data_IF_861101248255
#
_entry.id   IF_861101248255
#
_cell.length_a   1.000
_cell.length_b   1.000
_cell.length_c   1.000
_cell.angle_alpha   90.00
_cell.angle_beta   90.00
_cell.angle_gamma   90.00
#
_symmetry.space_group_name_H-M   'P 1'
#
loop_
_entity.id
_entity.type
_entity.pdbx_description
1 polymer ?
#
# COMPACT_ATOMS: atom_id res chain seq x y z
N UNK A 1 18.56 -15.19 -6.89
CA UNK A 1 17.53 -14.98 -6.05
C UNK A 1 17.30 -14.12 -5.18
N UNK A 2 16.74 -13.04 -5.04
CA UNK A 2 16.07 -11.64 -4.47
C UNK A 2 15.75 -12.13 -3.10
N UNK A 3 16.79 -11.76 -1.67
CA UNK A 3 16.49 -11.90 -0.66
C UNK A 3 15.13 -11.23 -0.52
N UNK A 4 13.93 -11.87 0.45
CA UNK A 4 12.85 -11.72 0.54
C UNK A 4 13.42 -11.12 1.88
N UNK A 5 13.25 -9.60 1.96
CA UNK A 5 13.14 -8.79 3.37
C UNK A 5 12.10 -9.71 4.08
N UNK A 6 12.34 -9.45 5.69
CA UNK A 6 11.55 -9.80 6.53
C UNK A 6 10.60 -9.16 7.30
N UNK A 7 8.98 -8.62 5.78
CA UNK A 7 8.47 -7.57 6.69
C UNK A 7 7.53 -7.73 7.47
N UNK A 8 8.26 -8.41 9.22
CA UNK A 8 7.55 -8.64 10.19
C UNK A 8 6.56 -7.73 11.02
N UNK A 9 7.83 -5.89 10.35
CA UNK A 9 7.36 -4.91 11.45
C UNK A 9 6.27 -3.90 10.86
N UNK A 10 5.99 -4.49 9.39
CA UNK A 10 5.01 -3.28 8.69
C UNK A 10 3.91 -3.32 9.47
N UNK A 11 3.68 -1.86 10.27
CA UNK A 11 2.45 -1.77 10.75
C UNK A 11 1.65 -0.04 10.39
N UNK A 12 0.47 -0.52 10.24
CA UNK A 12 -0.47 1.06 9.83
C UNK A 12 -0.94 1.67 10.92
N UNK A 13 -0.74 2.89 11.59
CA UNK A 13 -1.41 3.68 11.94
C UNK A 13 -2.64 3.75 12.00
N UNK A 14 -3.31 4.50 13.04
CA UNK A 14 -4.73 4.88 12.70
C UNK A 14 -4.94 5.72 12.35
N UNK A 15 -4.17 6.92 11.44
CA UNK A 15 -4.42 7.68 10.40
C UNK A 15 -4.32 6.97 8.69
N UNK A 16 -3.89 5.62 8.69
CA UNK A 16 -3.58 4.75 7.92
C UNK A 16 -2.25 4.88 6.88
N UNK A 17 -1.33 5.36 7.64
CA UNK A 17 -0.01 5.48 7.10
C UNK A 17 0.90 4.35 7.89
N UNK A 18 1.94 3.70 7.38
CA UNK A 18 2.92 2.51 7.72
C UNK A 18 3.89 2.82 7.98
N UNK A 19 4.82 2.64 9.34
CA UNK A 19 5.98 2.23 8.83
C UNK A 19 6.53 1.43 8.38
N UNK A 20 7.96 1.94 7.84
CA UNK A 20 9.27 0.76 7.31
C UNK A 20 10.86 1.42 7.68
N UNK A 21 10.97 0.68 7.60
CA UNK A 21 12.61 0.68 7.80
C UNK A 21 12.76 2.36 8.78
N UNK A 22 12.47 2.68 9.53
CA UNK A 22 12.55 4.36 10.40
C UNK A 22 11.22 5.07 9.68
N UNK A 23 10.85 4.90 8.90
CA UNK A 23 10.31 6.00 7.82
C UNK A 23 8.68 5.48 8.16
N UNK A 24 7.32 6.67 8.73
CA UNK A 24 6.26 6.87 7.76
C UNK A 24 5.45 6.96 6.45
N UNK A 25 4.94 5.94 5.60
CA UNK A 25 4.53 6.11 4.66
C UNK A 25 3.12 6.21 4.57
N UNK A 26 2.33 7.76 3.15
CA UNK A 26 0.93 7.57 3.66
C UNK A 26 0.82 7.03 1.82
N UNK A 27 1.18 6.14 1.68
CA UNK A 27 1.18 5.04 0.28
C UNK A 27 -0.71 4.81 -0.04
N UNK A 28 -1.02 5.39 -0.84
CA UNK A 28 -2.13 4.66 -1.71
C UNK A 28 -2.24 2.92 -2.03
N UNK A 29 -3.36 2.50 -1.74
CA UNK A 29 -3.34 1.03 -1.79
C UNK A 29 -3.14 0.45 -3.42
N UNK A 30 -3.51 1.96 -4.41
CA UNK A 30 -2.66 2.01 -5.98
C UNK A 30 -1.12 1.35 -6.50
N UNK A 31 -0.50 1.76 -5.12
CA UNK A 31 0.74 2.13 -4.95
C UNK A 31 1.53 3.00 -6.34
N UNK A 32 0.85 3.84 -6.21
CA UNK A 32 1.30 5.45 -6.53
C UNK A 32 1.58 5.69 -5.21
N UNK A 33 3.36 6.87 -5.84
CA UNK A 33 3.40 7.38 -4.62
C UNK A 33 3.26 8.74 -4.30
N UNK A 34 2.30 9.16 -5.36
CA UNK A 34 1.75 10.92 -5.56
C UNK A 34 0.44 10.83 -5.72
N UNK A 35 -0.40 9.61 -5.61
CA UNK A 35 -1.66 9.34 -5.50
C UNK A 35 -2.54 10.10 -4.63
N UNK A 36 -3.25 11.33 -4.72
CA UNK A 36 -4.21 11.95 -4.13
C UNK A 36 -5.29 10.72 -3.17
N UNK A 37 -5.54 9.93 -4.35
CA UNK A 37 -6.39 9.19 -4.10
C UNK A 37 -7.35 8.17 -5.51
N UNK A 38 -7.84 6.98 -5.67
CA UNK A 38 -7.87 6.92 -6.49
C UNK A 38 -8.90 5.71 -6.40
N UNK A 39 -9.65 5.08 -5.30
CA UNK A 39 -10.49 4.58 -4.70
C UNK A 39 -11.97 5.29 -3.62
N UNK A 40 -13.49 4.61 -4.67
CA UNK A 40 -14.25 5.36 -3.63
C UNK A 40 -14.12 5.83 -2.05
N UNK A 41 -14.74 6.46 -1.71
CA UNK A 41 -14.75 6.76 -0.05
C UNK A 41 -14.52 5.55 1.30
N UNK A 42 -13.42 5.00 1.58
CA UNK A 42 -14.11 4.16 2.46
C UNK A 42 -14.74 4.30 3.50
N UNK A 43 -15.89 2.95 3.45
CA UNK A 43 -16.60 3.13 4.99
C UNK A 43 -16.74 3.24 5.85
N UNK A 44 -14.90 3.52 6.41
CA UNK A 44 -14.55 2.81 8.18
C UNK A 44 -14.27 4.09 8.00
N UNK A 45 -13.04 5.29 7.19
CA UNK A 45 -12.63 5.85 7.82
C UNK A 45 -12.79 7.44 6.37
N UNK A 46 -13.52 7.17 5.58
CA UNK A 46 -13.54 8.06 4.44
C UNK A 46 -12.91 8.36 3.70
N UNK A 47 -11.10 8.07 3.86
CA UNK A 47 -9.93 8.29 2.92
C UNK A 47 -10.21 7.70 1.39
N UNK A 48 -10.01 8.43 0.42
CA UNK A 48 -9.86 8.08 -0.90
C UNK A 48 -8.63 6.96 -1.76
N UNK A 49 -7.73 6.94 -0.26
CA UNK A 49 -6.35 5.77 -0.35
C UNK A 49 -6.40 4.56 -0.22
N UNK A 50 -7.96 4.29 0.41
CA UNK A 50 -7.69 2.96 1.10
C UNK A 50 -8.12 1.87 0.01
N UNK A 51 -7.78 0.96 -0.31
CA UNK A 51 -7.93 -0.43 -1.52
C UNK A 51 -9.40 -1.21 -0.66
N UNK A 52 -9.47 -2.56 -1.11
CA UNK A 52 -10.42 -3.07 -1.05
C UNK A 52 -10.48 -3.35 0.73
N UNK A 53 -9.74 -2.66 1.49
CA UNK A 53 -9.65 -3.22 2.80
C UNK A 53 -9.38 -1.83 3.79
N UNK A 54 -9.48 -1.36 4.36
CA UNK A 54 -9.35 -0.02 5.41
C UNK A 54 -7.73 0.16 5.57
N UNK A 55 -6.54 1.43 5.74
CA UNK A 55 -5.49 1.09 5.98
C UNK A 55 -4.99 1.25 7.23
N UNK A 56 -6.24 1.96 8.06
CA UNK A 56 -6.39 2.09 9.26
C UNK A 56 -6.20 0.75 9.97
N UNK A 57 -4.67 0.55 11.07
CA UNK A 57 -4.70 -0.28 12.11
C UNK A 57 -4.08 -1.50 11.04
N UNK A 58 -4.46 -2.18 9.54
CA UNK A 58 -4.55 -2.96 9.54
C UNK A 58 -2.48 -3.62 9.71
N UNK A 59 -2.35 -4.94 9.15
CA UNK A 59 -1.18 -5.73 9.58
C UNK A 59 -0.73 -6.12 8.18
N UNK A 60 -1.28 -5.57 7.48
CA UNK A 60 -0.48 -6.08 6.45
C UNK A 60 -0.02 -4.84 4.65
N UNK A 61 0.51 -5.06 4.02
CA UNK A 61 0.60 -4.23 3.12
C UNK A 61 0.41 -4.70 1.74
N UNK A 62 -0.07 -4.20 0.24
CA UNK A 62 0.06 -4.61 -0.85
C UNK A 62 1.61 -5.05 -1.43
N UNK A 63 2.38 -6.17 -1.53
CA UNK A 63 3.34 -6.38 -2.34
C UNK A 63 3.17 -5.46 -3.54
N UNK A 64 2.27 -5.73 -4.54
CA UNK A 64 2.16 -5.58 -5.70
C UNK A 64 0.58 -5.68 -6.49
N UNK A 65 0.55 -5.14 -7.38
CA UNK A 65 -0.72 -5.28 -8.21
C UNK A 65 -0.71 -5.06 -9.38
N UNK A 66 -1.13 -6.11 -10.38
CA UNK A 66 -1.39 -6.58 -11.51
C UNK A 66 -2.69 -5.84 -12.42
N UNK A 67 -2.32 -5.43 -13.88
CA UNK A 67 -2.98 -5.01 -14.58
C UNK A 67 -3.92 -6.01 -15.82
N UNK A 68 -4.66 -6.21 -15.57
CA UNK A 68 -5.36 -7.26 -17.07
C UNK A 68 -5.62 -6.66 -17.85
N UNK A 69 -5.57 -5.15 -18.10
CA UNK A 69 -5.84 -4.52 -19.45
C UNK A 69 -4.84 -4.50 -20.79
N UNK A 70 -4.49 -4.80 -20.97
CA UNK A 70 -4.06 -5.01 -22.55
C UNK A 70 -2.47 -4.96 -22.08
N UNK A 71 -1.18 -5.91 -21.91
CA UNK A 71 -0.10 -6.42 -21.24
C UNK A 71 -0.34 -6.19 -20.28
N UNK A 72 0.35 -7.40 -19.85
CA UNK A 72 0.31 -7.76 -17.85
C UNK A 72 1.49 -6.88 -17.23
N UNK A 73 0.82 -5.82 -16.84
CA UNK A 73 2.17 -5.34 -16.15
C UNK A 73 1.64 -5.26 -14.11
N UNK A 74 2.95 -5.67 -14.11
CA UNK A 74 3.27 -6.10 -12.37
C UNK A 74 3.98 -5.03 -12.18
N UNK A 75 3.00 -4.20 -11.12
CA UNK A 75 3.23 -2.90 -10.26
C UNK A 75 3.71 -3.38 -8.61
N UNK A 76 4.98 -3.70 -8.45
CA UNK A 76 5.65 -3.88 -7.17
C UNK A 76 5.41 -2.74 -6.17
N UNK A 77 5.07 -2.79 -4.86
CA UNK A 77 5.38 -1.76 -3.89
C UNK A 77 6.48 -0.74 -3.72
N UNK A 78 6.57 0.69 -4.38
CA UNK A 78 7.56 1.35 -4.84
C UNK A 78 8.26 1.65 -3.24
N UNK A 79 7.84 1.10 -2.16
CA UNK A 79 8.44 1.04 -0.55
C UNK A 79 9.09 0.02 -0.15
N UNK A 80 8.84 -0.91 -0.90
CA UNK A 80 9.32 -2.42 -0.75
C UNK A 80 10.53 -2.69 -1.58
N UNK A 81 10.74 -1.79 -2.45
CA UNK A 81 11.75 -1.87 -3.82
C UNK A 81 13.32 -1.66 -3.39
N UNK A 82 13.71 -2.44 -3.65
CA UNK A 82 15.26 -1.81 -3.42
C UNK A 82 15.67 -1.53 -4.98
#
# INVERSE_FOLDING_TARGET
MGKVKNFRNIRYNEKGQFYFEGTCYDLCDCLEKDCSGCWFPCQICTSIKCGPYCRRNRRFIFHSKEYVCSDKELKINPILKK
#
